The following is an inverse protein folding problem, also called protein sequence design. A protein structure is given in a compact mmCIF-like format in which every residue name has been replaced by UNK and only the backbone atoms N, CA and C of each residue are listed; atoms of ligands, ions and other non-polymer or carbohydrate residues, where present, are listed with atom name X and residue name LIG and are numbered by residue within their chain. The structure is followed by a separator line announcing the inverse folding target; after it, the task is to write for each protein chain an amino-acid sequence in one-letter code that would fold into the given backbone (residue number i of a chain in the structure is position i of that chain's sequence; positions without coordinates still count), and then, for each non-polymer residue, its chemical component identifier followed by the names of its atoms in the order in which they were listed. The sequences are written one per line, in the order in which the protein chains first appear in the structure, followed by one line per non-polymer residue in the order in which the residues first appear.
data_IF_210899778281
#
_entry.id   IF_210899778281
#
_cell.length_a   1.000
_cell.length_b   1.000
_cell.length_c   1.000
_cell.angle_alpha   90.00
_cell.angle_beta   90.00
_cell.angle_gamma   90.00
#
_symmetry.space_group_name_H-M   'P 1'
#
loop_
_entity.id
_entity.type
_entity.pdbx_description
1 polymer ?
#
# COMPACT_ATOMS: atom_id res chain seq x y z
N UNK A 1 7.09 24.49 13.05
CA UNK A 1 8.00 23.38 12.77
C UNK A 1 7.81 22.99 11.24
N UNK A 2 8.98 22.40 10.62
CA UNK A 2 8.78 21.92 9.73
C UNK A 2 8.31 20.62 9.61
N UNK A 3 7.94 19.64 8.76
CA UNK A 3 7.30 18.48 8.34
C UNK A 3 9.07 17.63 8.44
N UNK A 4 9.21 16.52 8.78
CA UNK A 4 10.25 15.62 8.39
C UNK A 4 10.80 15.19 6.49
N UNK A 5 11.50 15.92 6.75
CA UNK A 5 12.13 15.40 5.00
C UNK A 5 12.08 13.84 4.85
N UNK A 6 11.36 13.51 3.85
CA UNK A 6 10.97 11.71 4.04
C UNK A 6 11.85 11.25 2.69
N UNK A 7 12.57 10.16 2.88
CA UNK A 7 13.24 9.66 1.34
C UNK A 7 12.31 8.71 0.89
N UNK A 8 11.87 8.70 -0.17
CA UNK A 8 11.31 7.46 -1.10
C UNK A 8 12.24 6.30 -1.68
N UNK A 9 12.90 5.21 -1.25
CA UNK A 9 13.61 4.43 -1.35
C UNK A 9 12.81 2.88 -2.46
N UNK A 10 13.20 2.32 -3.36
CA UNK A 10 12.46 1.18 -4.28
C UNK A 10 13.14 -0.04 -3.68
N UNK A 11 12.53 -0.88 -3.02
CA UNK A 11 12.80 -2.53 -3.22
C UNK A 11 13.64 -3.14 -4.15
N UNK A 12 14.40 -3.77 -4.18
CA UNK A 12 14.80 -4.48 -5.18
C UNK A 12 15.41 -5.68 -4.98
N UNK A 13 15.62 -6.01 -3.90
CA UNK A 13 15.46 -7.15 -2.99
C UNK A 13 15.31 -7.65 -1.87
N UNK A 14 15.60 -9.29 -1.68
CA UNK A 14 14.89 -9.60 -0.02
C UNK A 14 15.91 -9.11 1.06
N UNK A 15 16.78 -8.60 0.87
CA UNK A 15 17.67 -7.51 1.63
C UNK A 15 17.10 -6.21 2.14
N UNK A 16 16.72 -5.86 1.14
CA UNK A 16 16.08 -4.30 0.97
C UNK A 16 14.75 -4.87 2.06
N UNK A 17 14.24 -5.56 1.85
CA UNK A 17 12.58 -5.82 2.25
C UNK A 17 12.79 -6.18 3.92
N UNK A 18 14.08 -7.31 4.01
CA UNK A 18 14.42 -7.27 5.67
C UNK A 18 14.06 -6.34 6.35
N UNK A 19 14.95 -4.72 6.41
CA UNK A 19 15.41 -3.89 6.91
C UNK A 19 13.65 -3.41 7.42
N UNK A 20 12.45 -3.90 6.49
CA UNK A 20 11.06 -3.62 6.69
C UNK A 20 10.22 -3.81 8.15
N UNK A 21 10.70 -5.00 8.77
CA UNK A 21 10.60 -6.10 9.76
C UNK A 21 9.78 -5.39 10.39
N UNK A 22 10.17 -3.94 11.56
CA UNK A 22 8.90 -3.26 11.94
C UNK A 22 8.06 -2.47 11.89
N UNK A 23 7.29 -2.46 10.35
CA UNK A 23 6.44 -2.66 9.90
C UNK A 23 5.24 -3.67 9.96
N UNK A 24 5.98 -4.58 10.19
CA UNK A 24 5.32 -6.35 10.18
C UNK A 24 5.25 -6.98 11.46
N UNK A 25 5.14 -5.93 12.29
CA UNK A 25 4.79 -6.60 14.21
C UNK A 25 3.14 -7.03 14.05
N UNK A 26 2.95 -6.40 13.78
CA UNK A 26 0.73 -6.65 13.94
C UNK A 26 0.34 -7.76 12.52
N UNK A 27 -0.44 -9.19 12.80
CA UNK A 27 -0.63 -9.97 12.51
C UNK A 27 -2.11 -9.42 11.25
N UNK A 28 -1.90 -8.47 10.77
CA UNK A 28 -3.16 -8.48 9.62
C UNK A 28 -2.70 -7.57 8.58
N UNK A 29 -2.94 -8.00 7.42
CA UNK A 29 -2.82 -7.60 6.24
C UNK A 29 -1.50 -9.04 5.46
N UNK A 30 -1.21 -8.77 4.23
CA UNK A 30 0.23 -9.86 3.51
C UNK A 30 1.22 -9.59 4.90
N UNK A 31 1.63 -10.86 5.25
CA UNK A 31 3.07 -10.95 5.98
C UNK A 31 4.35 -10.44 4.92
N UNK A 32 5.51 -9.85 5.61
CA UNK A 32 6.76 -9.52 5.42
C UNK A 32 7.52 -11.38 4.30
N UNK A 33 7.49 -12.32 4.87
CA UNK A 33 7.67 -12.81 3.87
C UNK A 33 7.14 -13.66 2.62
N UNK A 34 5.67 -13.05 2.57
CA UNK A 34 4.82 -13.42 1.20
C UNK A 34 5.50 -12.35 0.22
N UNK A 35 5.29 -11.08 1.04
CA UNK A 35 5.73 -9.60 -0.19
C UNK A 35 7.17 -9.49 -0.45
N UNK A 36 7.95 -10.10 0.74
CA UNK A 36 9.23 -10.64 -0.20
C UNK A 36 9.69 -11.83 -0.97
N UNK A 37 8.70 -12.80 -0.80
CA UNK A 37 9.19 -13.92 -1.90
C UNK A 37 8.52 -12.97 -3.56
N UNK A 38 7.39 -11.88 -3.44
CA UNK A 38 7.01 -11.30 -4.87
C UNK A 38 8.17 -10.46 -5.68
N UNK A 39 8.99 -9.83 -4.71
CA UNK A 39 9.70 -9.06 -5.19
C UNK A 39 10.66 -9.81 -6.51
N UNK A 40 11.26 -11.26 -6.18
CA UNK A 40 12.12 -11.74 -7.90
C UNK A 40 11.00 -11.72 -9.14
N UNK A 41 9.87 -11.56 -8.82
CA UNK A 41 8.59 -11.29 -9.99
C UNK A 41 8.86 -9.99 -10.60
N UNK A 42 9.12 -9.79 -12.21
CA UNK A 42 9.42 -8.10 -12.72
C UNK A 42 7.93 -7.44 -12.84
N UNK A 43 6.98 -8.51 -12.40
CA UNK A 43 5.74 -7.38 -12.25
C UNK A 43 5.69 -6.18 -10.33
N UNK A 44 6.46 -6.93 -9.73
CA UNK A 44 6.71 -6.99 -8.27
C UNK A 44 6.85 -5.16 -8.39
N UNK A 45 6.80 -4.62 -7.53
CA UNK A 45 7.01 -3.01 -7.36
C UNK A 45 7.06 -2.53 -6.30
N UNK A 46 8.12 -2.56 -5.37
CA UNK A 46 7.59 -1.75 -3.74
C UNK A 46 8.63 -0.34 -3.59
N UNK A 47 8.47 0.20 -2.77
CA UNK A 47 8.87 1.39 -1.89
C UNK A 47 8.28 1.49 -0.76
N UNK A 48 9.63 1.92 -0.10
CA UNK A 48 9.94 1.92 1.59
C UNK A 48 9.74 3.68 1.54
N UNK A 49 10.04 4.64 2.78
CA UNK A 49 9.31 5.87 3.00
C UNK A 49 10.40 5.41 4.00
N UNK A 50 11.39 6.73 4.00
CA UNK A 50 11.91 6.54 5.20
C UNK A 50 12.46 8.52 5.62
N UNK A 51 12.74 8.08 7.33
CA UNK A 51 12.93 9.38 7.84
C UNK A 51 14.17 9.46 8.78
N UNK A 52 15.12 9.73 8.42
CA UNK A 52 16.77 9.27 8.96
C UNK A 52 17.07 7.76 8.86
N UNK A 53 17.23 6.85 9.87
CA UNK A 53 17.00 5.24 10.58
C UNK A 53 15.72 4.58 10.42
N UNK A 54 14.67 5.47 10.60
CA UNK A 54 13.60 4.81 10.63
C UNK A 54 12.61 4.68 9.31
N UNK A 55 12.17 3.39 8.80
CA UNK A 55 11.19 3.27 8.21
C UNK A 55 9.85 3.50 8.17
N UNK A 56 9.33 4.62 8.08
CA UNK A 56 8.20 5.19 8.35
C UNK A 56 6.92 4.49 7.84
N UNK A 57 6.93 3.69 6.18
CA UNK A 57 6.03 3.09 6.14
C UNK A 57 6.59 2.51 4.26
N UNK A 58 5.83 2.04 4.11
CA UNK A 58 6.14 1.02 2.53
C UNK A 58 4.79 0.39 2.07
N UNK A 59 4.89 0.75 0.51
CA UNK A 59 3.85 -0.15 -0.65
C UNK A 59 4.31 -0.42 -1.57
N UNK A 60 3.63 -1.60 -1.84
CA UNK A 60 4.05 -2.99 -2.72
C UNK A 60 2.54 -2.99 -3.82
N UNK A 61 3.53 -3.14 -5.12
CA UNK A 61 2.26 -3.27 -5.85
C UNK A 61 2.82 -4.14 -7.01
N UNK A 62 1.83 -4.83 -7.70
CA UNK A 62 1.54 -5.52 -8.69
C UNK A 62 1.44 -4.91 -10.42
N UNK A 63 2.26 -4.52 -10.93
CA UNK A 63 1.90 -4.02 -12.38
C UNK A 63 1.65 -5.13 -13.49
N UNK A 64 0.80 -5.28 -14.50
CA UNK A 64 0.87 -5.85 -15.36
C UNK A 64 -0.49 -5.08 -16.79
N UNK A 65 0.27 -4.74 -17.44
CA UNK A 65 0.01 -4.17 -19.07
C UNK A 65 -1.26 -2.64 -18.09
N UNK A 66 -0.46 -1.98 -17.97
CA UNK A 66 -0.88 -0.63 -17.33
C UNK A 66 -2.16 -0.55 -16.46
N UNK A 67 -1.91 -1.98 -15.41
CA UNK A 67 -3.17 -1.81 -14.93
C UNK A 67 -1.66 -2.28 -12.83
N UNK A 68 -2.13 -1.36 -12.06
CA UNK A 68 -1.50 -1.81 -11.17
C UNK A 68 -2.67 -2.17 -10.26
N UNK A 69 -2.27 -3.03 -9.00
CA UNK A 69 -2.64 -3.51 -7.67
C UNK A 69 -1.59 -3.49 -6.47
N UNK A 70 -2.37 -2.65 -5.48
CA UNK A 70 -1.73 -2.22 -4.45
C UNK A 70 -1.85 -3.50 -3.89
N UNK A 71 -0.51 -4.18 -3.27
CA UNK A 71 -1.02 -5.49 -2.68
C UNK A 71 -1.23 -4.97 -0.79
N UNK A 72 -0.11 -3.88 -0.69
CA UNK A 72 -0.07 -3.63 0.73
C UNK A 72 0.37 -2.18 0.83
N UNK A 73 -0.28 -1.30 1.65
CA UNK A 73 0.67 -0.35 2.06
C UNK A 73 0.45 -0.08 3.27
N UNK A 74 1.63 0.19 4.23
CA UNK A 74 1.53 0.39 5.99
C UNK A 74 2.13 1.81 6.24
N UNK A 75 2.10 1.84 7.45
CA UNK A 75 2.70 3.35 7.91
C UNK A 75 3.00 2.97 9.17
N UNK A 76 3.90 3.09 9.60
CA UNK A 76 4.40 3.09 11.42
C UNK A 76 3.53 3.76 12.23
N UNK A 77 3.06 2.96 13.07
CA UNK A 77 2.03 3.83 14.26
C UNK A 77 2.39 5.00 14.42
N UNK A 78 3.68 5.25 15.10
CA UNK A 78 3.73 6.76 15.73
C UNK A 78 3.60 7.99 14.47
N UNK A 79 3.57 7.11 12.97
CA UNK A 79 3.53 8.41 12.03
C UNK A 79 2.37 8.01 11.45
N UNK A 80 1.43 7.84 11.82
CA UNK A 80 -0.43 7.48 11.03
C UNK A 80 -0.94 8.63 11.25
N UNK A 81 -1.80 8.76 10.35
CA UNK A 81 -2.72 10.04 10.61
C UNK A 81 -1.85 11.60 10.58
N UNK A 82 -1.11 11.45 9.67
CA UNK A 82 -0.38 12.69 9.76
C UNK A 82 -0.20 12.59 8.00
N UNK A 83 -0.69 12.35 6.79
CA UNK A 83 -0.79 12.51 5.56
C UNK A 83 0.41 11.30 5.24
N UNK A 84 0.95 10.44 5.69
CA UNK A 84 2.73 9.87 4.74
C UNK A 84 2.09 8.80 4.20
N UNK A 85 0.96 8.02 4.07
CA UNK A 85 -0.08 6.91 3.56
C UNK A 85 0.20 7.51 2.04
N UNK A 86 -0.37 8.63 2.09
CA UNK A 86 -0.87 9.52 0.97
C UNK A 86 0.11 9.76 0.31
N UNK A 87 0.74 10.35 0.90
CA UNK A 87 2.76 11.00 0.06
C UNK A 87 3.11 9.37 -0.46
N UNK A 88 2.73 8.45 0.58
CA UNK A 88 4.13 7.50 -0.40
C UNK A 88 3.44 6.89 -1.16
N UNK A 89 2.37 6.29 -1.12
CA UNK A 89 1.14 6.19 -2.32
C UNK A 89 1.42 6.92 -3.73
N UNK A 90 1.22 8.11 -3.37
CA UNK A 90 1.17 9.51 -4.33
C UNK A 90 2.47 9.02 -5.26
N UNK A 91 3.74 9.10 -4.21
CA UNK A 91 4.77 8.93 -4.87
C UNK A 91 5.43 7.56 -5.68
N UNK A 92 4.67 6.47 -5.17
CA UNK A 92 4.82 5.46 -5.63
C UNK A 92 3.84 5.00 -6.96
N UNK A 93 2.80 5.77 -7.21
CA UNK A 93 2.07 5.93 -8.39
C UNK A 93 2.55 6.70 -9.38
N UNK A 94 3.55 7.99 -9.17
CA UNK A 94 4.27 8.41 -9.71
C UNK A 94 5.57 7.82 -10.60
N UNK A 95 6.04 7.14 -9.62
CA UNK A 95 7.57 6.33 -9.97
C UNK A 95 6.99 4.82 -10.72
N UNK A 96 5.85 4.66 -11.07
CA UNK A 96 5.61 3.47 -11.69
C UNK A 96 5.59 4.04 -13.22
N UNK A 97 5.69 2.79 -14.66
CA UNK A 97 5.32 2.97 -15.27
C UNK A 97 3.88 3.60 -15.80
N UNK A 98 3.34 4.30 -16.54
CA UNK A 98 2.22 5.17 -17.26
C UNK A 98 1.23 3.93 -16.76
N UNK A 99 0.15 3.83 -15.83
CA UNK A 99 -0.75 3.24 -15.86
C UNK A 99 -2.15 3.44 -15.83
N UNK A 100 -2.72 2.94 -16.24
CA UNK A 100 -4.39 3.13 -16.56
C UNK A 100 -5.48 2.92 -15.60
N UNK A 101 -5.02 2.51 -14.70
CA UNK A 101 -6.22 1.48 -13.71
C UNK A 101 -5.07 1.39 -12.13
N UNK A 102 -5.68 1.09 -11.34
CA UNK A 102 -5.34 1.04 -10.03
C UNK A 102 -6.38 0.34 -9.21
N UNK A 103 -6.08 -0.93 -8.86
CA UNK A 103 -6.89 -1.71 -8.28
C UNK A 103 -6.61 -2.16 -6.76
N UNK A 104 -7.50 -1.80 -5.77
CA UNK A 104 -6.89 -2.45 -4.27
C UNK A 104 -8.04 -3.09 -3.30
N UNK A 105 -7.77 -4.36 -2.56
CA UNK A 105 -8.87 -4.32 -1.87
C UNK A 105 -8.76 -4.33 -0.53
N UNK A 106 -9.63 -3.50 0.66
CA UNK A 106 -9.71 -3.14 1.92
C UNK A 106 -10.58 -3.37 3.06
N UNK A 107 -10.32 -3.89 4.21
CA UNK A 107 -11.13 -4.40 5.23
C UNK A 107 -12.31 -3.07 5.35
N UNK A 108 -13.58 -3.59 5.23
CA UNK A 108 -14.73 -2.72 5.34
C UNK A 108 -14.49 -1.77 6.70
N UNK A 109 -14.52 -2.61 7.79
CA UNK A 109 -14.22 -2.02 8.75
C UNK A 109 -12.90 -1.05 9.04
N UNK A 110 -12.05 -1.06 7.79
CA UNK A 110 -10.37 0.33 7.77
C UNK A 110 -11.16 1.01 7.35
N UNK A 111 -12.26 1.99 8.32
CA UNK A 111 -12.12 3.39 7.84
C UNK A 111 -10.96 4.31 7.35
N UNK A 112 -10.08 4.25 8.21
CA UNK A 112 -9.07 5.02 7.92
C UNK A 112 -8.21 5.15 6.42
N UNK A 113 -8.28 3.96 5.70
CA UNK A 113 -8.04 3.61 4.74
C UNK A 113 -8.80 3.78 3.63
N UNK A 114 -9.74 3.25 3.80
CA UNK A 114 -11.23 3.93 2.95
C UNK A 114 -10.90 5.36 2.75
N UNK A 115 -11.13 6.20 3.78
CA UNK A 115 -10.67 7.55 3.89
C UNK A 115 -9.51 8.01 3.10
N UNK A 116 -8.48 7.16 3.36
CA UNK A 116 -7.73 7.82 2.73
C UNK A 116 -7.21 7.76 0.89
N UNK A 117 -7.90 6.66 0.57
CA UNK A 117 -7.87 6.19 -0.58
C UNK A 117 -9.07 7.26 -1.63
N UNK A 118 -10.48 7.56 -0.90
CA UNK A 118 -11.33 8.04 -1.39
C UNK A 118 -10.61 9.45 -1.77
N UNK A 119 -9.97 9.94 -0.67
CA UNK A 119 -9.01 11.28 -0.68
C UNK A 119 -8.38 11.19 -2.06
N UNK A 120 -7.50 10.44 -2.70
CA UNK A 120 -6.92 9.63 -3.66
C UNK A 120 -7.80 10.12 -4.80
N UNK A 121 -9.11 9.99 -4.71
CA UNK A 121 -9.51 9.79 -5.99
C UNK A 121 -10.47 8.04 -6.46
N UNK A 122 -9.54 6.93 -5.62
CA UNK A 122 -10.23 5.68 -5.43
C UNK A 122 -11.64 6.28 -5.42
N UNK A 123 -12.25 4.87 -6.04
CA UNK A 123 -13.69 4.57 -5.85
C UNK A 123 -14.09 3.42 -5.75
N UNK A 124 -15.43 2.61 -4.74
CA UNK A 124 -15.56 1.67 -4.67
C UNK A 124 -16.43 1.02 -6.27
N UNK A 125 -15.60 0.03 -6.06
CA UNK A 125 -16.23 -1.28 -7.92
C UNK A 125 -16.60 -2.56 -7.52
N UNK A 126 -16.31 -2.45 -6.32
CA UNK A 126 -17.17 -4.40 -5.60
C UNK A 126 -16.89 -4.21 -4.21
N UNK A 127 -17.76 -5.99 -3.92
CA UNK A 127 -17.71 -6.23 -2.35
C UNK A 127 -17.66 -7.52 -2.44
N UNK A 128 -16.47 -7.93 -2.15
CA UNK A 128 -16.42 -9.88 -1.53
C UNK A 128 -16.79 -10.14 -0.20
N UNK A 129 -18.53 -10.34 -0.14
CA UNK A 129 -19.06 -11.10 0.95
C UNK A 129 -18.14 -11.50 2.12
N UNK A 130 -17.87 -11.17 2.92
CA UNK A 130 -17.40 -12.20 4.03
C UNK A 130 -15.85 -12.61 4.00
N UNK A 131 -15.34 -11.88 3.27
CA UNK A 131 -13.84 -12.46 2.79
C UNK A 131 -12.86 -12.57 3.77
N UNK A 132 -12.63 -11.54 4.65
CA UNK A 132 -11.62 -11.00 5.69
C UNK A 132 -12.39 -12.15 7.12
N UNK A 133 -11.44 -12.82 7.69
CA UNK A 133 -12.12 -12.96 9.34
C UNK A 133 -11.68 -12.40 10.58
N UNK A 134 -12.74 -12.15 10.87
CA UNK A 134 -12.45 -11.52 12.52
C UNK A 134 -12.46 -12.24 13.41
N UNK A 135 -12.54 -11.42 14.69
CA UNK A 135 -13.00 -12.35 15.91
C UNK A 135 -13.73 -12.85 16.18
N UNK A 136 -15.09 -12.08 15.37
CA UNK A 136 -16.67 -12.52 15.87
C UNK A 136 -17.06 -13.21 14.30
N UNK A 137 -16.62 -13.35 13.75
CA UNK A 137 -16.86 -14.19 12.31
C UNK A 137 -16.36 -13.60 10.89
N UNK A 138 -17.18 -13.01 9.99
CA UNK A 138 -16.14 -12.36 8.67
C UNK A 138 -16.65 -11.26 8.77
N UNK A 139 -16.07 -10.54 7.69
CA UNK A 139 -16.35 -8.50 7.29
C UNK A 139 -15.89 -8.99 5.44
N UNK A 140 -16.22 -8.16 5.26
CA UNK A 140 -16.34 -7.94 3.40
C UNK A 140 -15.21 -6.88 3.42
N UNK A 141 -14.80 -7.35 2.22
CA UNK A 141 -13.61 -6.82 1.37
C UNK A 141 -14.26 -5.82 0.61
N UNK A 142 -13.69 -4.25 0.57
CA UNK A 142 -14.24 -3.36 -0.25
C UNK A 142 -13.37 -3.39 -1.42
N UNK A 143 -13.55 -3.82 -2.45
CA UNK A 143 -12.36 -3.43 -3.84
C UNK A 143 -12.97 -2.03 -4.36
N UNK A 144 -11.94 -1.37 -4.37
CA UNK A 144 -11.36 0.29 -5.10
C UNK A 144 -10.95 0.33 -6.20
N UNK A 145 -11.40 1.25 -7.10
CA UNK A 145 -10.12 1.44 -8.32
C UNK A 145 -10.04 2.67 -8.59
N UNK A 146 -9.00 3.13 -9.12
CA UNK A 146 -8.69 4.35 -9.42
C UNK A 146 -8.35 4.72 -10.82
N UNK A 147 -9.02 5.35 -11.91
CA UNK A 147 -8.79 5.55 -13.12
C UNK A 147 -7.87 7.00 -13.66
N UNK A 148 -6.93 6.64 -14.39
CA UNK A 148 -6.35 7.62 -14.95
C UNK A 148 -7.27 8.28 -16.36
N UNK A 149 -8.21 9.24 -16.04
CA UNK A 149 -9.10 9.75 -17.29
C UNK A 149 -7.49 10.79 -17.90
N UNK A 150 -7.90 10.52 -19.38
CA UNK A 150 -7.30 11.22 -20.43
C UNK A 150 -8.47 12.57 -20.19
N UNK A 151 -7.44 13.23 -20.19
CA UNK A 151 -7.45 15.04 -20.33
C UNK A 151 -8.43 15.10 -21.10
#
# INVERSE_FOLDING_TARGET
MTEPALTLCALNDASDASALASLYTESTGPGLSFLRSLLAQPTCHAWSYWHEDVVVGAVWCQCVEGVAEVLDLRVLVPYRRQGYGRQLLEASLQALAPVSRVDLEVRASNEAALGLYRALGFSETGRRPQYYATQGGREDAILMTWTCEPA
#
